data_IF_571069097220
#
_entry.id   IF_571069097220
#
_cell.length_a   1.000
_cell.length_b   1.000
_cell.length_c   1.000
_cell.angle_alpha   90.00
_cell.angle_beta   90.00
_cell.angle_gamma   90.00
#
_symmetry.space_group_name_H-M   'P 1'
#
loop_
_entity.id
_entity.type
_entity.pdbx_description
1 polymer ?
#
# COMPACT_ATOMS: atom_id res chain seq x y z
N UNK A 1 -5.17 -34.39 -9.44
CA UNK A 1 -5.12 -33.95 -10.70
C UNK A 1 -4.68 -34.61 -12.47
N UNK A 2 -4.16 -35.60 -11.98
CA UNK A 2 -4.28 -36.72 -13.12
C UNK A 2 -6.08 -37.50 -13.47
N UNK A 3 -6.27 -37.52 -12.86
CA UNK A 3 -7.92 -38.15 -13.17
C UNK A 3 -8.81 -36.76 -13.44
N UNK A 4 -8.82 -36.21 -13.16
CA UNK A 4 -9.62 -35.04 -13.63
C UNK A 4 -9.12 -34.02 -15.09
N UNK A 5 -7.93 -34.77 -15.38
CA UNK A 5 -7.04 -34.44 -16.84
C UNK A 5 -7.36 -35.56 -17.36
N UNK A 6 -7.81 -36.39 -17.16
CA UNK A 6 -7.94 -37.81 -18.07
C UNK A 6 -9.02 -37.66 -18.68
N UNK A 7 -10.02 -37.07 -18.22
CA UNK A 7 -11.68 -37.13 -18.51
C UNK A 7 -11.88 -35.68 -19.45
N UNK A 8 -11.03 -34.45 -19.33
CA UNK A 8 -11.17 -33.04 -19.78
C UNK A 8 -11.33 -33.59 -21.55
N UNK A 9 -12.21 -33.19 -22.32
CA UNK A 9 -12.39 -33.36 -23.50
C UNK A 9 -11.11 -32.51 -23.99
N UNK A 10 -10.68 -31.46 -23.47
CA UNK A 10 -9.33 -30.94 -24.32
C UNK A 10 -8.56 -31.51 -23.62
N UNK A 11 -7.88 -32.84 -23.35
CA UNK A 11 -6.71 -33.40 -23.18
C UNK A 11 -6.43 -33.66 -24.59
N UNK A 12 -6.54 -34.33 -25.55
CA UNK A 12 -5.89 -34.56 -26.68
C UNK A 12 -5.48 -32.80 -27.29
N UNK A 13 -6.06 -32.12 -26.76
CA UNK A 13 -5.18 -30.38 -27.46
C UNK A 13 -4.43 -30.26 -26.07
N UNK A 14 -4.18 -30.28 -24.91
CA UNK A 14 -3.38 -29.86 -24.20
C UNK A 14 -2.46 -30.39 -23.64
N UNK A 15 -2.54 -31.95 -23.75
CA UNK A 15 -1.33 -32.89 -23.49
C UNK A 15 -1.34 -34.12 -24.35
N UNK A 16 -0.87 -33.64 -25.47
CA UNK A 16 -0.72 -34.51 -26.92
C UNK A 16 0.29 -35.91 -26.49
N UNK A 17 1.02 -35.21 -26.03
CA UNK A 17 2.41 -37.21 -25.31
C UNK A 17 2.39 -36.76 -24.08
N UNK A 18 1.67 -36.59 -23.32
CA UNK A 18 1.56 -37.10 -21.71
C UNK A 18 0.39 -37.23 -21.20
N UNK A 19 0.81 -38.32 -20.46
CA UNK A 19 -0.69 -38.09 -19.78
C UNK A 19 -1.05 -37.60 -18.74
N UNK A 20 -0.87 -35.91 -17.96
CA UNK A 20 -1.72 -34.98 -17.41
C UNK A 20 -0.93 -34.44 -17.85
N UNK A 21 -1.56 -32.86 -17.49
CA UNK A 21 -1.01 -31.88 -17.73
C UNK A 21 -0.12 -31.32 -16.51
N UNK A 22 1.71 -31.36 -16.51
CA UNK A 22 1.85 -30.53 -15.38
C UNK A 22 2.16 -29.09 -15.38
N UNK A 23 1.68 -28.91 -14.41
CA UNK A 23 1.91 -27.40 -13.70
C UNK A 23 2.84 -27.20 -12.64
N UNK A 24 3.63 -26.80 -12.93
CA UNK A 24 4.83 -26.12 -11.64
C UNK A 24 4.44 -24.96 -11.29
N UNK A 25 3.61 -25.18 -9.84
CA UNK A 25 3.59 -24.21 -8.67
C UNK A 25 4.60 -23.97 -7.75
N UNK A 26 4.90 -22.44 -7.14
CA UNK A 26 5.57 -22.15 -6.02
C UNK A 26 4.87 -22.83 -4.45
N UNK A 27 5.65 -23.08 -4.26
CA UNK A 27 5.29 -23.21 -2.41
C UNK A 27 4.51 -22.47 -1.80
N UNK A 28 4.09 -21.35 -2.37
CA UNK A 28 3.45 -20.39 -2.03
C UNK A 28 2.44 -19.74 -2.49
N UNK A 29 2.42 -20.84 -3.52
CA UNK A 29 1.41 -20.19 -4.58
C UNK A 29 -0.27 -19.94 -4.30
N UNK A 30 -0.70 -20.05 -3.14
CA UNK A 30 -1.83 -20.25 -2.27
C UNK A 30 -2.49 -19.04 -1.34
N UNK A 31 -1.14 -18.51 -1.31
CA UNK A 31 -0.75 -17.20 -0.60
C UNK A 31 -0.90 -16.09 -1.73
N UNK A 32 -0.32 -16.50 -2.37
CA UNK A 32 -0.50 -15.41 -3.75
C UNK A 32 -1.58 -15.19 -4.14
N UNK A 33 -2.58 -16.42 -4.50
CA UNK A 33 -3.68 -16.37 -5.29
C UNK A 33 -4.72 -15.77 -3.95
N UNK A 34 -4.46 -15.96 -2.97
CA UNK A 34 -5.27 -15.26 -1.65
C UNK A 34 -5.23 -13.73 -2.30
N UNK A 35 -3.73 -13.35 -2.56
CA UNK A 35 -3.49 -11.75 -2.41
C UNK A 35 -4.31 -11.12 -4.03
N UNK A 36 -4.01 -11.90 -4.40
CA UNK A 36 -4.55 -11.51 -5.76
C UNK A 36 -5.59 -11.87 -5.93
N UNK A 37 -7.06 -12.23 -5.07
CA UNK A 37 -8.24 -12.24 -5.07
C UNK A 37 -8.67 -11.48 -4.45
N UNK A 38 -8.16 -10.71 -3.15
CA UNK A 38 -8.27 -9.28 -2.68
C UNK A 38 -7.89 -8.99 -3.39
N UNK A 39 -6.71 -8.65 -3.59
CA UNK A 39 -7.02 -7.36 -4.81
C UNK A 39 -8.03 -6.93 -6.10
N UNK A 40 -8.70 -8.03 -6.68
CA UNK A 40 -9.98 -7.77 -7.32
C UNK A 40 -10.89 -7.11 -6.12
N UNK A 41 -11.08 -7.03 -5.16
CA UNK A 41 -12.33 -6.47 -4.19
C UNK A 41 -12.28 -5.28 -4.11
N UNK A 42 -13.18 -4.13 -3.89
CA UNK A 42 -13.46 -3.17 -3.52
C UNK A 42 -12.77 -2.66 -2.29
N UNK A 43 -12.95 -3.26 -1.56
CA UNK A 43 -12.47 -2.79 -0.57
C UNK A 43 -10.92 -2.70 -0.17
N UNK A 44 -9.94 -3.44 -1.29
CA UNK A 44 -8.63 -3.72 -1.44
C UNK A 44 -8.35 -2.00 -2.15
N UNK A 45 -9.72 -1.51 -2.80
CA UNK A 45 -9.05 -0.51 -3.77
C UNK A 45 -9.69 0.38 -2.63
N UNK A 46 -10.55 0.76 -1.71
CA UNK A 46 -10.76 1.54 -0.81
C UNK A 46 -9.37 1.46 0.23
N UNK A 47 -8.94 0.67 0.59
CA UNK A 47 -7.74 0.62 1.73
C UNK A 47 -6.54 0.83 1.26
N UNK A 48 -5.94 1.11 0.00
CA UNK A 48 -5.60 1.23 -0.97
C UNK A 48 -5.32 2.92 -0.89
N UNK A 49 -6.64 3.31 -1.42
CA UNK A 49 -6.88 4.78 -1.64
C UNK A 49 -6.63 5.35 -0.58
N UNK A 50 -6.85 5.10 0.88
CA UNK A 50 -6.97 5.33 2.58
C UNK A 50 -5.45 4.71 2.93
N UNK A 51 -4.18 4.05 2.33
CA UNK A 51 -2.90 4.08 2.76
C UNK A 51 -2.68 4.99 1.98
N UNK A 52 -2.84 5.43 0.60
CA UNK A 52 -1.67 6.92 -0.17
C UNK A 52 -2.17 8.21 0.79
N UNK A 53 -3.34 8.23 1.56
CA UNK A 53 -3.28 9.59 2.44
C UNK A 53 -2.24 9.25 3.28
N UNK A 54 -2.32 8.45 4.15
CA UNK A 54 -1.38 8.03 5.40
C UNK A 54 0.32 8.21 4.68
N UNK A 55 0.30 7.62 3.67
CA UNK A 55 2.05 7.44 3.26
C UNK A 55 2.63 8.44 2.67
N UNK A 56 1.82 9.25 2.08
CA UNK A 56 2.05 10.68 1.57
C UNK A 56 2.21 12.15 2.57
N UNK A 57 1.25 11.72 3.70
CA UNK A 57 2.16 12.31 5.20
C UNK A 57 2.97 12.37 5.21
N UNK A 58 4.02 10.85 5.67
CA UNK A 58 4.90 10.59 5.81
C UNK A 58 5.78 11.01 4.95
N UNK A 59 5.39 10.84 3.51
CA UNK A 59 6.33 11.75 2.63
C UNK A 59 6.70 13.16 2.52
N UNK A 60 5.76 13.61 3.23
CA UNK A 60 5.80 15.31 3.52
C UNK A 60 6.45 15.44 5.10
N UNK A 61 6.38 14.98 5.49
CA UNK A 61 7.24 14.57 6.93
C UNK A 61 8.56 14.70 6.27
N UNK A 62 9.14 13.39 5.37
CA UNK A 62 10.77 13.90 5.47
C UNK A 62 11.13 14.61 4.55
N UNK A 63 10.23 14.79 3.20
CA UNK A 63 10.75 16.09 2.23
C UNK A 63 10.51 17.68 2.72
N UNK A 64 9.56 17.61 3.34
CA UNK A 64 9.49 19.23 3.73
C UNK A 64 9.44 19.74 4.75
N UNK A 65 9.59 18.63 6.24
CA UNK A 65 9.67 19.09 7.46
C UNK A 65 11.33 18.70 7.53
N UNK A 66 12.34 17.75 6.74
CA UNK A 66 13.22 17.20 6.82
C UNK A 66 13.31 16.61 8.20
N UNK A 67 12.50 15.42 8.28
CA UNK A 67 12.40 14.29 9.26
C UNK A 67 12.90 13.41 8.74
N UNK A 68 14.24 13.57 8.22
CA UNK A 68 15.06 11.58 7.65
C UNK A 68 15.69 10.87 8.70
N UNK A 69 16.15 11.17 10.04
CA UNK A 69 16.34 10.52 11.31
C UNK A 69 15.90 11.10 12.14
N UNK A 70 15.41 10.32 13.04
CA UNK A 70 15.12 10.88 14.42
C UNK A 70 16.56 10.89 15.36
N UNK A 71 16.51 12.28 16.37
CA UNK A 71 17.50 12.84 16.79
C UNK A 71 16.93 11.96 18.52
N UNK A 72 16.30 11.81 18.76
CA UNK A 72 15.72 11.01 20.12
C UNK A 72 15.68 9.40 19.98
N UNK A 73 16.73 8.74 21.05
CA UNK A 73 16.76 6.83 21.26
C UNK A 73 15.59 6.73 22.06
N UNK A 74 15.22 5.76 21.79
CA UNK A 74 14.46 4.84 22.26
C UNK A 74 12.78 5.08 21.72
N UNK A 75 11.92 4.13 22.41
CA UNK A 75 11.02 4.00 21.44
C UNK A 75 9.73 5.59 21.90
N UNK A 76 9.84 6.09 23.17
CA UNK A 76 9.31 7.35 23.93
C UNK A 76 9.78 8.56 23.07
N UNK A 77 11.30 8.62 22.98
CA UNK A 77 12.03 9.73 22.11
C UNK A 77 11.54 9.78 20.47
N UNK A 78 11.36 8.72 20.09
CA UNK A 78 10.42 8.74 19.15
C UNK A 78 9.61 8.84 18.43
N UNK A 79 8.25 8.39 19.78
CA UNK A 79 6.77 9.31 19.53
C UNK A 79 7.07 10.84 19.98
N UNK A 80 7.28 11.28 20.74
CA UNK A 80 7.99 12.64 21.18
C UNK A 80 7.90 13.50 19.55
N UNK A 81 9.07 12.63 18.75
CA UNK A 81 9.52 13.63 17.94
C UNK A 81 8.44 13.50 16.72
N UNK A 82 7.79 12.37 16.80
CA UNK A 82 6.57 11.95 15.27
C UNK A 82 5.29 12.49 15.96
N UNK A 83 4.99 13.22 17.21
CA UNK A 83 4.24 13.90 17.55
C UNK A 83 3.92 15.42 17.42
N UNK A 84 5.20 16.02 17.48
CA UNK A 84 5.24 17.52 16.95
C UNK A 84 5.45 17.68 15.62
N UNK A 85 6.37 16.55 15.03
CA UNK A 85 5.89 16.93 13.80
C UNK A 85 4.78 16.29 13.12
N UNK A 86 3.50 15.39 13.33
CA UNK A 86 2.88 15.41 13.20
C UNK A 86 1.98 17.04 13.05
N UNK A 87 1.86 17.20 14.33
CA UNK A 87 1.10 18.51 14.77
C UNK A 87 1.46 20.01 13.91
N UNK A 88 2.89 20.12 13.59
CA UNK A 88 3.26 20.99 12.95
C UNK A 88 2.52 20.42 11.19
N UNK A 89 2.50 19.41 10.99
CA UNK A 89 2.16 19.26 9.49
C UNK A 89 0.73 19.48 9.41
N UNK A 90 -0.16 19.41 10.98
CA UNK A 90 -1.93 19.49 11.05
C UNK A 90 -1.90 20.99 10.33
N UNK A 91 -1.00 21.59 11.73
CA UNK A 91 -0.97 23.31 11.59
C UNK A 91 -1.00 23.63 10.49
N UNK A 92 0.14 23.29 9.29
CA UNK A 92 0.02 23.36 8.07
C UNK A 92 -0.98 23.12 6.79
N UNK A 93 -1.89 22.27 6.89
CA UNK A 93 -2.95 21.82 6.72
C UNK A 93 -3.93 22.85 7.07
N UNK A 94 -4.20 23.32 8.15
CA UNK A 94 -5.32 24.05 8.86
C UNK A 94 -5.37 25.33 7.89
N UNK A 95 -3.98 25.98 7.99
CA UNK A 95 -3.29 27.35 7.33
C UNK A 95 -3.95 27.44 6.09
N UNK A 96 -4.06 25.78 5.61
CA UNK A 96 -4.48 26.07 3.79
C UNK A 96 -6.24 26.20 3.96
N UNK A 97 -6.86 25.38 4.42
CA UNK A 97 -7.80 25.31 4.51
C UNK A 97 -8.68 26.43 5.07
N UNK A 98 -8.07 26.88 6.43
CA UNK A 98 -8.65 28.67 6.39
C UNK A 98 -7.99 29.55 6.38
N UNK A 99 -7.64 29.86 5.34
CA UNK A 99 -6.22 31.30 4.91
C UNK A 99 -6.72 32.13 5.77
N UNK A 100 -6.45 32.69 6.75
CA UNK A 100 -6.31 34.23 7.17
C UNK A 100 -7.00 35.36 6.30
N UNK A 101 -7.61 36.16 6.55
CA UNK A 101 -7.88 37.48 5.47
C UNK A 101 -6.29 38.16 4.96
N UNK A 102 -6.47 37.96 4.03
CA UNK A 102 -5.02 38.60 3.09
C UNK A 102 -5.20 40.36 3.76
N UNK A 103 -4.63 40.73 4.77
CA UNK A 103 -4.44 42.40 4.69
C UNK A 103 -3.73 42.92 3.62
N UNK A 104 -4.35 43.72 2.66
CA UNK A 104 -3.66 44.62 1.84
C UNK A 104 -2.47 44.93 1.91
N UNK A 105 -1.00 44.19 1.47
CA UNK A 105 0.31 44.72 1.43
C UNK A 105 0.05 46.12 1.18
N UNK A 106 0.34 46.78 2.33
CA UNK A 106 0.61 47.96 1.83
C UNK A 106 1.69 48.51 1.63
N UNK A 107 1.85 49.12 -0.11
CA UNK A 107 3.03 49.16 -0.78
C UNK A 107 4.42 50.27 0.19
#
# INVERSE_FOLDING_TARGET
MKEVCQVCPSKAKCCPNADARKISREETEDARQVARDIAKTLQCDVSMKLRKKVEMLFAHLKRILGLGRLRLRGPCGANDEFLLAATAQNLRKLTKIFPAPQQPRNA
#
